data_IF_417514579985
#
_entry.id   IF_417514579985
#
_cell.length_a   1.000
_cell.length_b   1.000
_cell.length_c   1.000
_cell.angle_alpha   90.00
_cell.angle_beta   90.00
_cell.angle_gamma   90.00
#
_symmetry.space_group_name_H-M   'P 1'
#
loop_
_entity.id
_entity.type
_entity.pdbx_description
1 polymer ?
#
# COMPACT_ATOMS: atom_id res chain seq x y z
N UNK A 1 3.70 7.53 -63.35
CA UNK A 1 5.00 7.03 -62.57
C UNK A 1 4.56 7.47 -61.62
N UNK A 2 4.01 7.61 -60.53
CA UNK A 2 3.56 8.24 -58.94
C UNK A 2 4.45 8.36 -58.16
N UNK A 3 5.99 8.22 -57.99
CA UNK A 3 6.27 8.22 -56.47
C UNK A 3 5.71 8.50 -55.67
N UNK A 4 5.75 7.30 -54.78
CA UNK A 4 5.41 6.82 -53.16
C UNK A 4 6.08 7.74 -52.22
N UNK A 5 5.78 9.07 -52.27
CA UNK A 5 6.01 10.13 -51.50
C UNK A 5 6.75 9.58 -49.70
N UNK A 6 8.38 9.93 -49.43
CA UNK A 6 8.50 9.22 -48.23
C UNK A 6 8.14 10.10 -47.37
N UNK A 7 7.05 8.99 -46.06
CA UNK A 7 6.78 9.68 -44.85
C UNK A 7 7.98 10.69 -44.55
N UNK A 8 7.68 12.03 -44.38
CA UNK A 8 8.13 12.89 -43.92
C UNK A 8 8.59 12.42 -42.54
N UNK A 9 9.84 12.67 -42.09
CA UNK A 9 10.19 12.19 -40.80
C UNK A 9 9.51 13.43 -39.71
N UNK A 10 8.78 12.47 -38.67
CA UNK A 10 8.45 13.19 -37.64
C UNK A 10 9.45 14.22 -36.94
N UNK A 11 8.66 15.21 -36.75
CA UNK A 11 9.50 16.49 -35.90
C UNK A 11 9.96 15.54 -34.73
N UNK A 12 11.59 15.61 -34.09
CA UNK A 12 12.08 15.19 -32.66
C UNK A 12 10.75 15.74 -31.66
N UNK A 13 10.28 14.42 -31.06
CA UNK A 13 9.56 14.98 -29.78
C UNK A 13 10.46 15.33 -29.10
N UNK A 14 10.30 16.84 -28.81
CA UNK A 14 10.63 17.28 -27.70
C UNK A 14 10.44 16.93 -26.18
N UNK A 15 11.78 15.78 -25.77
CA UNK A 15 11.41 15.95 -24.51
C UNK A 15 10.96 16.74 -23.19
N UNK A 16 10.10 16.95 -22.56
CA UNK A 16 9.43 17.98 -21.92
C UNK A 16 10.82 17.92 -20.64
N UNK A 17 11.00 19.66 -20.70
CA UNK A 17 12.45 19.51 -19.17
C UNK A 17 11.54 19.15 -18.13
N UNK A 18 12.63 18.09 -17.04
CA UNK A 18 12.19 18.09 -15.81
C UNK A 18 11.78 18.97 -14.94
N UNK A 19 10.60 18.51 -14.38
CA UNK A 19 9.83 18.93 -13.66
C UNK A 19 11.15 19.62 -12.01
N UNK A 20 10.84 20.69 -12.15
CA UNK A 20 12.27 20.87 -10.73
C UNK A 20 11.36 20.74 -9.26
N UNK A 21 9.95 20.81 -9.56
CA UNK A 21 9.45 20.17 -8.08
C UNK A 21 9.66 18.99 -8.33
N UNK A 22 9.26 17.53 -9.30
CA UNK A 22 10.06 15.96 -9.20
C UNK A 22 11.49 15.99 -7.72
N UNK A 23 11.95 16.63 -8.60
CA UNK A 23 13.37 16.99 -7.78
C UNK A 23 13.15 16.97 -6.72
N UNK A 24 12.57 18.17 -6.30
CA UNK A 24 12.95 18.81 -4.85
C UNK A 24 11.85 17.37 -4.31
N UNK A 25 10.81 17.03 -4.30
CA UNK A 25 9.88 15.85 -3.57
C UNK A 25 10.65 14.94 -3.84
N UNK A 26 11.72 14.27 -4.27
CA UNK A 26 12.99 12.96 -4.29
C UNK A 26 13.47 13.29 -3.14
N UNK A 27 13.96 14.59 -3.28
CA UNK A 27 14.93 15.00 -2.45
C UNK A 27 14.45 15.32 -1.13
N UNK A 28 13.64 15.72 -0.77
CA UNK A 28 13.24 15.69 0.67
C UNK A 28 12.32 14.58 1.08
N UNK A 29 11.70 13.37 0.02
CA UNK A 29 11.45 12.06 0.73
C UNK A 29 12.91 11.37 0.75
N UNK A 30 13.61 11.93 0.35
CA UNK A 30 15.04 10.51 0.97
C UNK A 30 15.85 11.50 2.32
N UNK A 31 15.61 12.62 2.50
CA UNK A 31 15.96 13.62 3.58
C UNK A 31 15.27 13.25 4.76
N UNK A 32 13.51 12.71 4.37
CA UNK A 32 12.80 12.06 5.41
C UNK A 32 12.84 10.72 5.38
N UNK A 33 13.37 10.20 4.20
CA UNK A 33 14.08 8.73 4.79
C UNK A 33 15.55 8.42 5.62
N UNK A 34 16.15 9.00 5.29
CA UNK A 34 17.03 9.15 6.33
C UNK A 34 17.04 9.54 7.93
N UNK A 35 16.41 10.58 8.02
CA UNK A 35 15.44 11.24 8.95
C UNK A 35 15.27 10.09 9.86
N UNK A 36 14.12 9.08 9.24
CA UNK A 36 13.47 7.90 9.69
C UNK A 36 14.39 7.12 10.24
N UNK A 37 15.00 6.87 9.86
CA UNK A 37 15.97 5.60 9.44
C UNK A 37 16.75 5.39 10.73
N UNK A 38 17.69 7.14 10.81
CA UNK A 38 18.11 7.50 11.78
C UNK A 38 17.45 7.57 13.27
N UNK A 39 16.09 8.25 13.34
CA UNK A 39 15.88 7.75 14.44
C UNK A 39 14.94 6.88 14.59
N UNK A 40 14.95 5.74 13.99
CA UNK A 40 14.92 4.14 14.53
C UNK A 40 15.70 3.61 14.81
N UNK A 41 17.25 3.76 14.56
CA UNK A 41 18.03 3.20 15.17
C UNK A 41 18.33 3.72 16.65
N UNK A 42 18.33 5.49 17.05
CA UNK A 42 18.21 5.99 18.27
C UNK A 42 17.40 5.73 19.06
N UNK A 43 15.78 5.12 18.86
CA UNK A 43 14.84 4.61 19.40
C UNK A 43 15.02 3.17 19.48
N UNK A 44 15.71 2.53 20.03
CA UNK A 44 15.77 1.17 20.34
C UNK A 44 14.48 0.37 21.10
N UNK A 45 13.38 -0.27 19.66
CA UNK A 45 12.63 -1.15 20.60
C UNK A 45 10.97 -0.83 20.17
N UNK A 46 10.48 -0.18 19.21
CA UNK A 46 9.33 -0.13 18.59
C UNK A 46 9.06 -0.62 17.22
N UNK A 47 9.27 -2.08 17.86
CA UNK A 47 8.89 -3.10 16.31
C UNK A 47 7.87 -3.51 17.32
N UNK A 48 6.68 -3.56 16.74
CA UNK A 48 5.24 -4.14 16.88
C UNK A 48 5.60 -5.72 16.21
N UNK A 49 5.25 -6.66 16.88
CA UNK A 49 5.58 -8.09 16.72
C UNK A 49 4.46 -8.24 15.66
N UNK A 50 4.94 -9.36 14.32
CA UNK A 50 3.84 -10.08 13.60
C UNK A 50 3.96 -11.60 14.10
N UNK A 51 2.28 -11.89 14.28
CA UNK A 51 2.52 -13.10 14.60
C UNK A 51 1.58 -13.87 13.07
N UNK A 52 2.14 -15.26 12.62
CA UNK A 52 0.86 -15.40 12.10
C UNK A 52 0.78 -16.87 12.62
N UNK A 53 -0.21 -17.23 13.12
CA UNK A 53 -1.00 -18.41 13.69
C UNK A 53 -1.45 -19.47 12.01
N UNK A 54 -0.57 -20.44 12.87
CA UNK A 54 -0.11 -22.16 11.84
C UNK A 54 -1.60 -23.20 12.94
N UNK A 55 -2.31 -23.32 11.93
CA UNK A 55 -3.48 -24.75 12.78
C UNK A 55 -3.69 -26.22 11.78
N UNK A 56 -2.10 -26.57 11.78
CA UNK A 56 -1.85 -27.54 11.66
C UNK A 56 -2.98 -28.61 12.11
N UNK A 57 -3.59 -29.48 11.31
CA UNK A 57 -4.51 -30.63 11.69
C UNK A 57 -3.83 -31.67 12.66
N UNK A 58 -3.79 -31.92 13.40
CA UNK A 58 -3.67 -33.05 14.60
C UNK A 58 -4.28 -33.86 14.46
N UNK A 59 -4.22 -35.60 15.00
CA UNK A 59 -4.89 -36.45 15.51
C UNK A 59 -4.98 -36.90 16.90
N UNK A 60 -6.00 -36.87 17.61
CA UNK A 60 -5.59 -37.10 18.62
C UNK A 60 -6.97 -38.12 19.43
N UNK A 61 -6.23 -39.18 20.12
CA UNK A 61 -7.44 -40.24 20.88
C UNK A 61 -8.65 -40.05 21.42
N UNK A 62 -9.46 -39.89 21.23
CA UNK A 62 -10.69 -39.68 21.89
C UNK A 62 -11.94 -41.15 22.39
N UNK A 63 -12.49 -40.72 22.93
CA UNK A 63 -13.52 -42.44 23.71
C UNK A 63 -14.38 -42.17 22.17
N UNK A 64 -14.60 -43.62 21.74
CA UNK A 64 -14.70 -43.79 20.76
C UNK A 64 -14.11 -44.29 19.07
N UNK A 65 -12.61 -43.21 19.40
CA UNK A 65 -11.78 -43.20 18.14
C UNK A 65 -10.86 -41.97 17.90
N UNK A 66 -10.33 -41.78 16.58
CA UNK A 66 -9.28 -40.90 16.62
C UNK A 66 -10.33 -39.39 16.22
N UNK A 67 -10.40 -38.59 16.68
CA UNK A 67 -10.50 -37.26 16.15
C UNK A 67 -9.54 -36.11 15.93
N UNK A 68 -9.99 -35.29 14.70
CA UNK A 68 -9.25 -33.64 14.09
C UNK A 68 -8.67 -33.48 14.98
N UNK A 69 -8.44 -33.00 16.05
CA UNK A 69 -7.93 -31.68 16.63
C UNK A 69 -7.18 -31.03 15.67
N UNK A 70 -7.17 -29.52 15.65
CA UNK A 70 -6.71 -28.23 15.06
C UNK A 70 -6.13 -27.42 16.05
N UNK A 71 -4.83 -27.66 16.58
CA UNK A 71 -4.14 -26.79 17.52
C UNK A 71 -3.28 -25.58 16.78
N UNK A 72 -3.96 -24.29 17.44
CA UNK A 72 -3.39 -23.19 17.01
C UNK A 72 -2.24 -22.48 17.17
N UNK A 73 -1.29 -22.96 16.60
CA UNK A 73 0.48 -22.36 17.33
C UNK A 73 0.74 -21.33 16.59
N UNK A 74 1.19 -20.15 17.64
CA UNK A 74 1.57 -19.12 17.41
C UNK A 74 2.66 -18.82 16.56
N UNK A 75 3.69 -18.58 15.30
CA UNK A 75 4.45 -18.34 15.16
C UNK A 75 4.97 -16.53 15.09
N UNK A 76 6.28 -16.38 15.86
CA UNK A 76 6.40 -14.71 16.04
C UNK A 76 7.11 -14.75 15.39
N UNK A 77 7.06 -13.85 14.00
CA UNK A 77 7.86 -13.24 13.36
C UNK A 77 8.71 -12.16 13.24
N UNK A 78 9.73 -11.86 12.84
CA UNK A 78 10.43 -10.76 13.25
C UNK A 78 9.85 -9.21 13.13
N UNK A 79 9.46 -8.46 14.34
CA UNK A 79 8.52 -7.48 13.89
C UNK A 79 9.56 -6.40 12.90
N UNK A 80 8.54 -5.33 12.63
CA UNK A 80 9.00 -4.56 11.21
C UNK A 80 9.58 -3.62 12.41
N UNK A 81 10.20 -2.14 12.50
CA UNK A 81 10.55 -1.28 12.41
C UNK A 81 9.87 0.06 11.99
N UNK A 82 8.98 0.32 12.92
CA UNK A 82 8.33 1.21 11.91
C UNK A 82 9.21 2.42 11.65
N UNK A 83 10.22 3.17 12.13
CA UNK A 83 11.04 4.25 11.10
C UNK A 83 11.50 3.69 9.92
N UNK A 84 11.86 2.17 9.72
CA UNK A 84 12.17 1.55 8.34
C UNK A 84 10.94 1.10 7.69
N UNK A 85 10.12 1.13 8.51
CA UNK A 85 8.85 0.97 7.14
C UNK A 85 8.37 2.06 6.65
N UNK A 86 8.46 3.60 7.39
CA UNK A 86 8.35 4.64 7.24
C UNK A 86 9.77 5.14 6.03
N UNK A 87 10.81 4.82 5.86
CA UNK A 87 11.91 5.34 5.05
C UNK A 87 11.55 4.44 4.04
N UNK A 88 11.49 2.99 4.28
CA UNK A 88 11.44 2.58 2.22
C UNK A 88 10.06 3.32 1.79
N UNK A 89 8.86 3.64 2.54
CA UNK A 89 7.83 4.19 2.04
C UNK A 89 8.72 5.66 1.29
N UNK A 90 9.01 6.03 1.97
CA UNK A 90 9.50 7.70 1.55
C UNK A 90 10.90 7.23 0.29
N UNK A 91 11.40 6.32 0.72
CA UNK A 91 12.12 5.80 -0.41
C UNK A 91 11.49 5.48 -1.54
N UNK A 92 10.29 4.50 -1.46
CA UNK A 92 9.30 4.36 -2.71
C UNK A 92 9.01 5.73 -3.34
N UNK A 93 8.43 6.21 -2.81
CA UNK A 93 8.13 7.94 -3.22
C UNK A 93 9.23 8.50 -3.83
N UNK A 94 10.24 8.43 -3.45
CA UNK A 94 11.10 9.31 -3.93
C UNK A 94 11.64 8.41 -5.48
N UNK A 95 12.16 7.20 -5.20
CA UNK A 95 12.44 5.89 -6.80
C UNK A 95 10.96 6.66 -7.79
N UNK A 96 10.09 6.44 -7.11
CA UNK A 96 8.75 6.68 -8.21
C UNK A 96 9.04 8.45 -8.70
N UNK A 97 9.23 9.35 -7.95
CA UNK A 97 10.21 10.61 -8.89
C UNK A 97 11.15 10.30 -9.81
N UNK A 98 12.61 9.70 -9.18
CA UNK A 98 13.30 9.38 -10.06
C UNK A 98 13.56 8.59 -11.24
N UNK A 99 12.53 7.72 -11.60
CA UNK A 99 11.74 7.40 -12.39
C UNK A 99 11.55 8.55 -13.74
N UNK A 100 10.64 9.19 -13.33
CA UNK A 100 10.83 10.41 -14.24
C UNK A 100 11.73 10.78 -14.93
N UNK A 101 13.17 10.97 -14.46
CA UNK A 101 14.34 11.34 -14.98
C UNK A 101 14.56 10.62 -16.37
N UNK A 102 13.92 9.09 -16.63
CA UNK A 102 14.13 8.22 -17.89
C UNK A 102 13.26 8.75 -18.73
N UNK A 103 13.75 9.17 -20.02
CA UNK A 103 12.98 9.56 -21.10
C UNK A 103 12.00 9.12 -21.38
N UNK A 104 12.33 8.01 -21.47
CA UNK A 104 10.76 6.92 -22.24
C UNK A 104 9.84 6.95 -20.84
N UNK A 105 9.80 7.08 -19.93
CA UNK A 105 8.58 6.89 -18.62
C UNK A 105 8.51 8.63 -18.37
N UNK A 106 8.96 9.57 -18.91
CA UNK A 106 8.81 11.18 -19.31
C UNK A 106 7.83 10.99 -20.17
N UNK A 107 8.15 10.59 -21.29
CA UNK A 107 7.60 10.68 -22.63
C UNK A 107 6.03 10.05 -22.56
N UNK A 108 5.52 9.00 -21.68
CA UNK A 108 4.60 8.29 -21.30
C UNK A 108 3.77 8.73 -20.35
N UNK A 109 4.45 9.28 -19.21
CA UNK A 109 4.47 10.29 -18.12
C UNK A 109 3.07 11.82 -18.91
N UNK A 110 3.96 12.31 -19.53
CA UNK A 110 3.66 13.73 -20.34
C UNK A 110 2.25 13.26 -21.45
N UNK A 111 2.48 11.88 -22.00
CA UNK A 111 1.36 11.94 -23.28
C UNK A 111 0.15 11.34 -22.23
N UNK A 112 0.18 10.56 -21.32
CA UNK A 112 -0.66 9.86 -19.97
C UNK A 112 -1.67 11.20 -19.52
N UNK A 113 -0.90 12.06 -18.97
CA UNK A 113 -1.25 13.80 -18.78
C UNK A 113 -1.85 14.61 -19.82
N UNK A 114 -1.41 14.75 -20.39
CA UNK A 114 -2.06 15.11 -21.84
C UNK A 114 -3.52 14.58 -22.17
N UNK A 115 -3.42 13.27 -21.79
CA UNK A 115 -4.83 12.54 -22.03
C UNK A 115 -5.80 12.52 -20.83
N UNK A 116 -5.57 13.45 -19.81
CA UNK A 116 -6.09 13.77 -18.58
C UNK A 116 -6.32 12.15 -17.89
N UNK A 117 -5.12 11.39 -17.83
CA UNK A 117 -4.87 10.25 -17.44
C UNK A 117 -3.75 9.99 -15.72
N UNK A 118 -3.75 9.88 -15.01
CA UNK A 118 -2.99 10.34 -13.78
C UNK A 118 -2.60 8.56 -13.56
N UNK A 119 -2.60 7.52 -13.78
CA UNK A 119 -1.61 6.24 -14.11
C UNK A 119 -0.69 6.31 -12.99
N UNK A 120 0.12 7.13 -13.30
CA UNK A 120 1.39 6.71 -12.59
C UNK A 120 1.09 7.77 -10.80
N UNK A 121 0.11 8.40 -10.47
CA UNK A 121 0.03 8.95 -9.36
C UNK A 121 -1.22 7.99 -8.59
N UNK A 122 -2.01 7.51 -9.44
CA UNK A 122 -2.62 6.77 -8.79
C UNK A 122 -1.95 5.33 -8.03
N UNK A 123 -0.52 4.72 -9.16
CA UNK A 123 0.21 3.84 -8.37
C UNK A 123 1.14 4.03 -7.19
N UNK A 124 1.35 5.28 -7.13
CA UNK A 124 2.01 6.03 -6.32
C UNK A 124 1.21 6.15 -4.96
N UNK A 125 -0.05 6.26 -5.29
CA UNK A 125 -1.31 6.41 -3.84
C UNK A 125 -1.63 4.78 -3.55
N UNK A 126 -1.74 4.40 -4.47
CA UNK A 126 -2.12 3.18 -3.91
C UNK A 126 -0.78 2.31 -2.83
N UNK A 127 0.49 2.07 -3.16
CA UNK A 127 1.47 2.13 -2.52
C UNK A 127 1.29 2.42 -1.38
N UNK A 128 0.86 3.99 -0.94
CA UNK A 128 1.14 4.46 0.62
C UNK A 128 -0.28 4.51 0.30
N UNK A 129 -1.65 4.25 0.29
CA UNK A 129 -2.50 3.96 0.87
C UNK A 129 -2.21 2.68 1.79
N UNK A 130 -1.80 1.30 0.59
CA UNK A 130 -1.66 0.24 1.37
C UNK A 130 -0.73 -0.12 2.48
N UNK A 131 0.59 0.59 2.74
CA UNK A 131 1.51 0.65 3.80
C UNK A 131 0.69 1.42 4.70
N UNK A 132 0.17 2.30 4.52
CA UNK A 132 -0.32 3.62 5.83
C UNK A 132 -1.40 2.89 6.17
N UNK A 133 -2.10 2.06 5.76
CA UNK A 133 -3.79 1.56 6.67
C UNK A 133 -2.85 0.39 7.19
N UNK A 134 -1.52 -0.95 6.53
CA UNK A 134 -0.89 -1.88 7.23
C UNK A 134 -0.15 -1.25 8.67
N UNK A 135 0.48 -0.08 8.60
CA UNK A 135 1.22 0.60 9.62
C UNK A 135 -0.09 1.02 10.81
N UNK A 136 -0.86 1.88 10.18
CA UNK A 136 -2.35 1.99 11.12
C UNK A 136 -2.84 1.21 12.21
N UNK A 137 -2.62 -0.32 11.18
CA UNK A 137 -3.37 -1.34 11.69
C UNK A 137 -2.18 -2.39 12.60
N UNK A 138 -0.78 -2.34 12.44
CA UNK A 138 -0.19 -2.33 13.50
C UNK A 138 -0.35 -1.66 14.99
N UNK A 139 -0.53 -0.34 15.08
CA UNK A 139 -0.84 0.65 16.09
C UNK A 139 -1.75 0.47 16.52
N UNK A 140 -2.53 0.02 16.00
CA UNK A 140 -4.13 -0.11 16.84
C UNK A 140 -3.93 -2.10 17.45
N UNK A 141 -2.64 -2.64 17.22
CA UNK A 141 -2.23 -4.06 17.67
C UNK A 141 -2.81 -4.80 17.43
N UNK A 142 -3.06 -4.70 15.80
CA UNK A 142 -3.23 -5.95 15.16
C UNK A 142 -2.05 -6.59 14.43
N UNK A 143 -1.69 -7.50 14.86
CA UNK A 143 -0.11 -8.03 15.07
C UNK A 143 -0.37 -9.44 13.63
N UNK A 144 -1.37 -9.99 13.45
CA UNK A 144 -1.84 -11.33 12.65
C UNK A 144 -1.43 -11.17 10.79
N UNK A 145 -0.71 -11.56 10.64
CA UNK A 145 -0.51 -11.56 9.20
C UNK A 145 -1.53 -11.67 8.43
N UNK A 146 -2.55 -12.55 8.68
CA UNK A 146 -3.51 -13.23 7.90
C UNK A 146 -4.76 -12.13 8.24
N UNK A 147 -4.60 -10.99 8.93
CA UNK A 147 -5.10 -9.68 9.10
C UNK A 147 -4.72 -8.26 8.24
N UNK A 148 -3.50 -8.62 8.49
CA UNK A 148 -2.34 -7.25 7.99
C UNK A 148 -2.38 -7.73 6.50
N UNK A 149 -2.36 -8.66 6.03
CA UNK A 149 -2.01 -8.80 4.21
C UNK A 149 -3.46 -8.02 3.52
N UNK A 150 -4.90 -8.89 4.08
CA UNK A 150 -6.09 -8.33 3.86
C UNK A 150 -6.04 -6.68 3.53
N UNK A 151 -5.76 -6.18 4.91
CA UNK A 151 -5.76 -4.63 5.23
C UNK A 151 -5.02 -4.03 4.02
N UNK A 152 -3.88 -4.12 3.55
CA UNK A 152 -2.75 -3.45 2.97
C UNK A 152 -3.19 -3.62 1.19
N UNK A 153 -3.83 -4.89 1.33
CA UNK A 153 -4.56 -4.56 -0.54
C UNK A 153 -5.64 -4.18 -0.22
N UNK A 154 -6.58 -4.12 0.66
CA UNK A 154 -7.76 -3.17 0.64
C UNK A 154 -7.38 -1.82 0.66
N UNK A 155 -6.26 -1.66 1.08
CA UNK A 155 -5.90 -0.02 1.26
C UNK A 155 -4.84 0.12 -0.93
N UNK A 156 -4.40 -0.73 -0.88
CA UNK A 156 -3.93 -0.71 -1.80
C UNK A 156 -4.75 -0.36 -3.29
N UNK A 157 -5.61 -1.48 -3.13
CA UNK A 157 -7.21 -1.49 -4.15
C UNK A 157 -8.11 -0.55 -4.40
N UNK A 158 -7.80 0.20 -3.04
CA UNK A 158 -9.21 1.53 -3.01
C UNK A 158 -8.29 2.76 -4.17
N UNK A 159 -7.48 2.67 -4.10
CA UNK A 159 -6.56 3.34 -5.06
C UNK A 159 -6.28 2.89 -6.16
N UNK A 160 -6.21 1.79 -6.59
CA UNK A 160 -6.09 1.35 -7.94
C UNK A 160 -7.24 1.68 -8.46
N UNK A 161 -8.34 1.45 -8.07
CA UNK A 161 -10.06 1.74 -8.39
C UNK A 161 -9.88 2.91 -9.42
N UNK A 162 -9.62 3.89 -8.96
CA UNK A 162 -8.93 4.87 -9.29
C UNK A 162 -8.78 5.40 -10.57
N UNK A 163 -7.77 4.31 -10.94
CA UNK A 163 -7.30 4.18 -12.27
C UNK A 163 -8.00 3.72 -13.71
N UNK A 164 -9.05 2.95 -12.86
CA UNK A 164 -9.99 2.20 -13.77
C UNK A 164 -11.10 3.82 -13.55
N UNK A 165 -11.11 4.20 -12.74
CA UNK A 165 -11.93 5.46 -12.77
C UNK A 165 -11.94 6.79 -13.95
N UNK A 166 -10.48 7.36 -13.71
CA UNK A 166 -9.87 8.20 -14.91
C UNK A 166 -9.49 7.43 -15.74
N UNK A 167 -9.68 6.36 -16.50
CA UNK A 167 -9.39 5.50 -17.85
C UNK A 167 -10.83 5.55 -18.58
N UNK A 168 -11.67 5.04 -17.50
CA UNK A 168 -13.33 5.65 -18.18
C UNK A 168 -13.71 6.87 -18.58
N UNK A 169 -13.53 8.14 -17.47
CA UNK A 169 -13.54 9.23 -17.27
C UNK A 169 -13.06 10.12 -18.86
N UNK A 170 -11.83 9.41 -19.04
CA UNK A 170 -10.46 9.89 -20.22
C UNK A 170 -11.71 9.70 -21.52
N UNK A 171 -12.36 8.60 -21.51
CA UNK A 171 -12.85 7.71 -22.80
C UNK A 171 -14.33 8.50 -22.94
N UNK A 172 -15.03 9.37 -21.93
CA UNK A 172 -15.96 9.82 -22.09
C UNK A 172 -17.15 9.08 -21.43
N UNK A 173 -17.11 7.79 -20.52
CA UNK A 173 -17.51 6.27 -19.99
C UNK A 173 -17.83 6.99 -18.95
N UNK A 174 -19.01 6.55 -17.94
CA UNK A 174 -19.18 6.58 -17.14
C UNK A 174 -18.52 5.87 -15.51
N UNK A 175 -17.63 6.76 -14.59
CA UNK A 175 -16.75 6.05 -14.13
C UNK A 175 -17.55 5.72 -12.75
N UNK A 176 -18.18 5.69 -11.99
CA UNK A 176 -19.08 5.93 -11.43
C UNK A 176 -18.92 4.25 -10.52
N UNK A 177 -19.41 3.50 -11.30
CA UNK A 177 -19.43 1.59 -10.28
C UNK A 177 -17.53 1.90 -10.26
N UNK A 178 -16.62 2.01 -10.73
CA UNK A 178 -15.41 1.99 -10.03
C UNK A 178 -14.84 2.66 -8.97
N UNK A 179 -15.61 4.06 -8.72
CA UNK A 179 -14.96 5.13 -7.78
C UNK A 179 -16.15 4.26 -6.69
N UNK A 180 -17.29 3.96 -6.50
CA UNK A 180 -18.27 3.22 -5.54
C UNK A 180 -17.52 2.51 -5.02
N UNK A 181 -16.80 1.00 -5.97
CA UNK A 181 -16.34 0.02 -5.54
C UNK A 181 -15.31 -0.07 -4.51
N UNK A 182 -14.32 1.44 -4.82
CA UNK A 182 -13.57 1.98 -4.27
C UNK A 182 -13.43 2.47 -2.69
N UNK A 183 -14.45 3.27 -2.98
CA UNK A 183 -15.14 3.57 -1.95
C UNK A 183 -15.44 2.85 -0.16
N UNK A 184 -16.34 1.70 -1.30
CA UNK A 184 -16.63 0.66 -0.59
C UNK A 184 -15.61 0.09 0.30
N UNK A 185 -14.34 -0.12 -1.02
CA UNK A 185 -13.38 -0.86 -0.09
C UNK A 185 -12.71 -0.22 0.93
N UNK A 186 -12.33 1.11 1.02
CA UNK A 186 -12.12 2.07 1.92
C UNK A 186 -12.82 2.21 3.12
N UNK A 187 -14.14 2.17 2.82
CA UNK A 187 -15.00 2.02 4.42
C UNK A 187 -14.55 0.89 4.94
N UNK A 188 -14.73 -0.28 3.71
CA UNK A 188 -14.38 -2.07 5.13
C UNK A 188 -13.08 -1.94 5.37
N UNK A 189 -12.47 -1.47 4.94
CA UNK A 189 -11.07 -1.10 6.35
C UNK A 189 -11.11 -0.37 7.18
N UNK A 190 -11.87 1.09 6.83
CA UNK A 190 -12.05 1.62 8.28
C UNK A 190 -12.91 0.90 9.37
N UNK A 191 -14.07 0.45 8.65
CA UNK A 191 -15.08 -0.41 9.83
C UNK A 191 -14.13 -1.58 10.62
N UNK A 192 -13.35 -2.53 10.08
CA UNK A 192 -12.93 -3.24 10.31
C UNK A 192 -11.71 -2.61 11.74
N UNK A 193 -11.04 -1.68 11.26
CA UNK A 193 -9.79 -1.25 12.09
C UNK A 193 -11.35 -0.78 13.65
N UNK A 194 -12.40 -0.20 13.41
CA UNK A 194 -13.09 0.43 14.35
C UNK A 194 -13.17 -0.92 15.54
N UNK A 195 -13.83 -2.08 14.78
CA UNK A 195 -14.17 -3.23 15.13
C UNK A 195 -13.30 -4.06 16.22
N UNK A 196 -11.76 -3.70 16.09
CA UNK A 196 -11.13 -4.45 16.41
C UNK A 196 -10.63 -3.63 17.67
N UNK A 197 -10.59 -2.19 17.92
CA UNK A 197 -10.97 -0.96 18.88
C UNK A 197 -11.83 -1.63 20.15
N UNK A 198 -13.03 -1.81 19.44
CA UNK A 198 -14.49 -1.92 20.76
C UNK A 198 -13.87 -3.35 21.35
N UNK A 199 -13.24 -4.35 20.34
CA UNK A 199 -13.25 -5.80 21.03
C UNK A 199 -12.18 -5.59 22.36
N UNK A 200 -10.99 -4.74 22.02
CA UNK A 200 -9.59 -4.24 23.13
C UNK A 200 -10.07 -3.77 24.18
N UNK A 201 -11.01 -2.89 24.00
CA UNK A 201 -11.76 -2.03 25.33
C UNK A 201 -12.74 -3.09 26.27
N UNK A 202 -13.44 -4.07 25.64
CA UNK A 202 -14.59 -4.61 26.00
C UNK A 202 -13.84 -5.38 27.09
N UNK A 203 -11.98 -5.71 26.36
CA UNK A 203 -11.78 -6.82 26.88
C UNK A 203 -10.94 -6.60 28.50
N UNK A 204 -10.39 -4.89 28.16
CA UNK A 204 -9.52 -4.58 29.44
C UNK A 204 -10.70 -3.93 30.77
N UNK A 205 -12.04 -4.28 30.10
CA UNK A 205 -13.16 -3.70 31.24
C UNK A 205 -13.22 -4.56 32.10
N UNK A 206 -13.13 -6.48 31.23
CA UNK A 206 -13.20 -7.41 32.14
C UNK A 206 -12.22 -7.68 33.32
N UNK A 207 -11.30 -7.53 33.75
CA UNK A 207 -10.52 -7.12 34.45
C UNK A 207 -10.43 -6.23 35.25
N UNK A 208 -11.43 -5.87 36.28
CA UNK A 208 -11.05 -5.27 37.47
C UNK A 208 -10.09 -6.01 38.52
N UNK A 209 -8.69 -5.18 38.61
CA UNK A 209 -8.05 -5.59 39.80
C UNK A 209 -8.84 -6.90 40.51
N UNK A 210 -8.08 -7.67 40.73
CA UNK A 210 -7.84 -9.13 41.40
C UNK A 210 -6.70 -8.55 42.06
N UNK A 211 -6.74 -7.87 43.50
CA UNK A 211 -5.11 -7.54 44.07
C UNK A 211 -5.43 -8.63 45.12
#
# INVERSE_FOLDING_TARGET
MNNPTRPRPEPPIDTPPVPRADLAVAAVAVILAVVALVASSLQSGFAPLITLTLTPPGVAPADGGMIIVVTPTPVVLPGVQMGAAIAVLLLFVAAMRLLLLVPALRRRHATDAAADRHTWRWIEYSQLAGVGTFLVAQLNGITEVTSLVPIYALGAAGALFLIVHDHRAATGRFGGPAFALGSAVARGVSSRLRRSQHSSRASRSRHPFAL
#
